data_IF_048039912825
#
_entry.id   IF_048039912825
#
_cell.length_a   1.000
_cell.length_b   1.000
_cell.length_c   1.000
_cell.angle_alpha   90.00
_cell.angle_beta   90.00
_cell.angle_gamma   90.00
#
_symmetry.space_group_name_H-M   'P 1'
#
loop_
_entity.id
_entity.type
_entity.pdbx_description
1 polymer ?
#
# COMPACT_ATOMS: atom_id res chain seq x y z
N UNK A 1 -22.94 -55.81 -77.90
CA UNK A 1 -24.52 -56.04 -77.91
C UNK A 1 -25.29 -54.81 -76.79
N UNK A 2 -26.16 -54.39 -77.22
CA UNK A 2 -27.44 -53.83 -76.50
C UNK A 2 -27.69 -54.03 -75.36
N UNK A 3 -27.90 -53.38 -74.16
CA UNK A 3 -28.13 -53.33 -73.15
C UNK A 3 -29.31 -52.00 -72.92
N UNK A 4 -30.42 -51.31 -73.37
CA UNK A 4 -31.17 -50.58 -73.18
C UNK A 4 -31.62 -50.67 -71.52
N UNK A 5 -31.45 -49.80 -70.49
CA UNK A 5 -32.55 -49.75 -69.46
C UNK A 5 -32.78 -48.30 -68.85
N UNK A 6 -34.71 -48.55 -69.33
CA UNK A 6 -35.74 -47.25 -68.72
C UNK A 6 -35.53 -47.35 -67.43
N UNK A 7 -34.78 -46.07 -66.92
CA UNK A 7 -35.48 -45.41 -65.48
C UNK A 7 -36.30 -44.43 -65.61
N UNK A 8 -37.98 -44.98 -64.90
CA UNK A 8 -38.71 -44.35 -64.74
C UNK A 8 -38.51 -43.41 -63.37
N UNK A 9 -38.89 -42.21 -63.99
CA UNK A 9 -38.86 -40.65 -62.77
C UNK A 9 -40.27 -40.80 -62.58
N UNK A 10 -40.14 -41.15 -61.23
CA UNK A 10 -41.03 -40.48 -60.00
C UNK A 10 -41.15 -39.49 -59.46
N UNK A 11 -42.16 -38.34 -60.11
CA UNK A 11 -41.93 -37.61 -59.55
C UNK A 11 -43.07 -37.07 -58.16
N UNK A 12 -42.49 -36.99 -56.90
CA UNK A 12 -42.94 -37.04 -55.68
C UNK A 12 -43.07 -35.30 -55.38
N UNK A 13 -44.14 -34.50 -55.59
CA UNK A 13 -43.97 -33.40 -55.25
C UNK A 13 -44.63 -33.59 -53.74
N UNK A 14 -43.64 -33.38 -52.97
CA UNK A 14 -43.76 -32.94 -51.60
C UNK A 14 -43.88 -31.66 -51.25
N UNK A 15 -45.33 -30.89 -50.74
CA UNK A 15 -45.50 -29.58 -50.55
C UNK A 15 -44.91 -29.45 -48.96
N UNK A 16 -43.92 -28.43 -48.81
CA UNK A 16 -43.10 -28.19 -47.85
C UNK A 16 -43.75 -27.45 -46.63
N UNK A 17 -44.25 -28.06 -45.65
CA UNK A 17 -44.54 -26.90 -44.73
C UNK A 17 -43.48 -26.31 -44.31
N UNK A 18 -43.39 -25.23 -44.35
CA UNK A 18 -42.30 -24.05 -43.83
C UNK A 18 -42.93 -24.04 -42.34
N UNK A 19 -42.15 -24.73 -41.74
CA UNK A 19 -42.04 -24.43 -39.89
C UNK A 19 -40.86 -23.07 -40.12
N UNK A 20 -41.35 -22.08 -39.74
CA UNK A 20 -41.21 -20.53 -39.35
C UNK A 20 -40.17 -21.12 -37.85
N UNK A 21 -39.36 -21.86 -38.15
CA UNK A 21 -38.29 -21.75 -36.33
C UNK A 21 -37.93 -19.95 -36.70
N UNK A 22 -38.24 -19.35 -35.80
CA UNK A 22 -37.47 -18.19 -35.58
C UNK A 22 -36.69 -18.32 -34.18
N UNK A 23 -35.34 -18.82 -34.87
CA UNK A 23 -34.25 -18.78 -34.47
C UNK A 23 -34.20 -17.33 -33.39
N UNK A 24 -34.40 -17.20 -32.61
CA UNK A 24 -33.94 -16.21 -31.54
C UNK A 24 -32.73 -16.64 -30.63
N UNK A 25 -31.84 -16.67 -31.82
CA UNK A 25 -30.67 -16.73 -30.79
C UNK A 25 -30.66 -16.07 -29.39
N UNK A 26 -30.28 -16.46 -28.45
CA UNK A 26 -30.45 -15.90 -27.28
C UNK A 26 -28.96 -15.85 -27.49
N UNK A 27 -28.37 -14.78 -27.59
CA UNK A 27 -27.01 -14.27 -27.30
C UNK A 27 -27.59 -13.86 -25.44
N UNK A 28 -27.18 -14.97 -25.10
CA UNK A 28 -27.12 -14.95 -23.49
C UNK A 28 -25.66 -14.28 -23.74
N UNK A 29 -25.47 -13.29 -23.26
CA UNK A 29 -24.55 -12.46 -22.99
C UNK A 29 -24.39 -12.92 -21.74
N UNK A 30 -23.11 -13.89 -22.01
CA UNK A 30 -22.36 -14.05 -20.23
C UNK A 30 -21.26 -13.24 -20.61
N UNK A 31 -22.08 -12.10 -19.71
CA UNK A 31 -20.81 -10.96 -19.23
C UNK A 31 -20.52 -12.11 -17.99
N UNK A 32 -19.13 -12.59 -18.10
CA UNK A 32 -18.53 -13.67 -16.94
C UNK A 32 -18.69 -12.28 -15.75
N UNK A 33 -19.45 -12.50 -15.08
CA UNK A 33 -19.58 -11.99 -13.73
C UNK A 33 -18.09 -12.07 -12.59
N UNK A 34 -17.78 -10.67 -12.81
CA UNK A 34 -16.52 -10.70 -12.68
C UNK A 34 -16.34 -11.23 -11.12
N UNK A 35 -15.44 -12.12 -11.14
CA UNK A 35 -15.44 -13.44 -10.12
C UNK A 35 -15.25 -12.26 -8.72
N UNK A 36 -16.12 -12.54 -8.09
CA UNK A 36 -16.14 -12.02 -6.69
C UNK A 36 -14.92 -12.28 -5.80
N UNK A 37 -13.77 -11.77 -6.03
CA UNK A 37 -12.66 -11.79 -5.25
C UNK A 37 -12.87 -10.92 -4.28
N UNK A 38 -12.72 -11.80 -3.34
CA UNK A 38 -12.75 -11.25 -1.83
C UNK A 38 -11.84 -9.78 -1.72
N UNK A 39 -11.63 -9.24 -0.69
CA UNK A 39 -11.11 -8.13 -0.11
C UNK A 39 -9.57 -8.71 -0.29
N UNK A 40 -8.42 -7.97 -1.04
CA UNK A 40 -6.91 -8.23 -1.19
C UNK A 40 -5.92 -7.17 -0.88
N UNK A 41 -5.00 -6.95 -0.71
CA UNK A 41 -4.01 -6.24 0.41
C UNK A 41 -3.01 -5.86 -1.47
N UNK A 42 -3.01 -4.43 -2.01
CA UNK A 42 -2.13 -3.89 -2.86
C UNK A 42 -1.08 -3.58 -1.95
N UNK A 43 -0.37 -4.96 -1.88
CA UNK A 43 1.60 -4.48 -0.98
C UNK A 43 2.47 -3.45 -1.74
N UNK A 44 1.98 -3.02 -2.88
CA UNK A 44 2.71 -2.03 -3.76
C UNK A 44 2.43 -0.99 -2.99
N UNK A 45 1.42 -0.32 -2.67
CA UNK A 45 1.49 0.65 -1.84
C UNK A 45 1.18 0.57 -0.34
N UNK A 46 1.61 -0.78 0.16
CA UNK A 46 1.37 -0.99 1.72
C UNK A 46 2.88 -1.37 2.34
N UNK A 47 3.78 -0.14 2.47
CA UNK A 47 5.30 -0.76 2.74
C UNK A 47 5.56 -0.68 3.90
N UNK A 48 6.94 -0.77 4.50
CA UNK A 48 7.48 -0.19 5.70
C UNK A 48 7.43 0.88 5.83
N UNK A 49 7.77 1.83 7.07
CA UNK A 49 7.73 3.31 7.22
C UNK A 49 9.12 3.03 7.76
N UNK A 50 9.86 4.43 7.14
CA UNK A 50 11.12 4.87 8.12
C UNK A 50 10.55 6.61 8.30
N UNK A 51 10.40 6.48 9.86
CA UNK A 51 10.12 8.31 9.95
C UNK A 51 11.24 8.64 11.63
N UNK A 52 11.25 9.97 11.44
CA UNK A 52 12.08 10.92 12.33
C UNK A 52 11.16 10.69 13.57
N UNK A 53 11.97 10.48 14.70
CA UNK A 53 11.40 11.26 16.28
C UNK A 53 10.47 12.76 15.84
N UNK A 54 9.38 12.81 16.32
CA UNK A 54 8.35 13.83 16.30
C UNK A 54 8.13 14.08 15.15
N UNK A 55 8.31 13.55 14.02
CA UNK A 55 7.73 13.77 12.41
C UNK A 55 6.64 12.89 12.00
N UNK A 56 5.38 13.29 12.12
CA UNK A 56 4.30 12.49 11.70
C UNK A 56 4.32 11.89 10.92
N UNK A 57 4.32 9.93 11.32
CA UNK A 57 4.66 8.86 10.17
C UNK A 57 2.85 8.37 10.06
N UNK A 58 3.33 7.78 8.58
CA UNK A 58 2.04 7.76 7.80
C UNK A 58 1.97 6.42 7.67
N UNK A 59 1.41 5.09 7.77
CA UNK A 59 1.47 3.82 7.22
C UNK A 59 0.68 3.70 6.36
N UNK A 60 0.31 3.36 4.89
CA UNK A 60 -0.75 3.18 4.42
C UNK A 60 -1.15 1.96 3.94
N UNK A 61 -2.41 1.29 4.46
CA UNK A 61 -2.85 0.36 3.22
C UNK A 61 -3.80 0.04 2.82
N UNK A 62 -3.72 0.30 1.24
CA UNK A 62 -4.09 -0.25 0.31
C UNK A 62 -5.16 -1.33 -0.03
N UNK A 63 -6.81 -1.40 0.26
CA UNK A 63 -7.23 -2.37 0.22
C UNK A 63 -8.27 -2.40 -0.65
N UNK A 64 -8.10 -3.58 -2.03
CA UNK A 64 -9.48 -3.55 -2.84
C UNK A 64 -10.17 -4.76 -2.41
N UNK A 65 -11.41 -4.24 -3.58
CA UNK A 65 -12.84 -5.03 -3.23
C UNK A 65 -13.42 -5.32 -2.18
N UNK A 66 -12.70 -3.91 -0.71
CA UNK A 66 -13.52 -4.22 0.19
C UNK A 66 -14.90 -4.91 0.23
N UNK A 67 -15.85 -4.32 -0.04
CA UNK A 67 -17.52 -4.11 0.11
C UNK A 67 -17.50 -3.60 1.33
N UNK A 68 -18.31 -4.26 1.77
CA UNK A 68 -19.37 -4.16 3.47
C UNK A 68 -18.24 -4.20 4.31
N UNK A 69 -17.02 -4.34 4.11
CA UNK A 69 -16.06 -4.88 5.42
C UNK A 69 -15.63 -3.67 5.97
N UNK A 70 -14.85 -4.19 7.45
CA UNK A 70 -13.99 -3.03 7.89
C UNK A 70 -12.70 -3.16 8.17
N UNK A 71 -11.48 -1.79 8.04
CA UNK A 71 -10.11 -1.64 8.32
C UNK A 71 -10.19 -1.38 9.12
N UNK A 72 -9.07 -2.37 10.10
CA UNK A 72 -8.74 -1.86 11.59
C UNK A 72 -7.20 -1.86 11.45
N UNK A 73 -6.64 -0.99 12.28
CA UNK A 73 -5.53 -0.89 12.59
C UNK A 73 -4.83 -1.30 13.93
N UNK A 74 -4.30 -2.43 14.11
CA UNK A 74 -3.29 -3.04 15.26
C UNK A 74 -1.98 -3.11 15.40
N UNK A 75 -1.53 -2.94 16.85
CA UNK A 75 -0.01 -2.68 17.17
C UNK A 75 0.15 -3.94 18.02
N UNK A 76 0.85 -4.65 16.73
CA UNK A 76 1.46 -6.23 17.25
C UNK A 76 2.59 -6.26 18.93
N UNK A 77 2.52 -5.36 19.32
CA UNK A 77 3.91 -5.47 20.00
C UNK A 77 2.85 -5.66 21.20
N UNK A 78 1.48 -5.49 21.46
CA UNK A 78 0.75 -5.30 22.80
C UNK A 78 -0.89 -5.95 22.46
N UNK A 79 -1.01 -6.24 20.72
CA UNK A 79 -2.37 -6.82 20.12
C UNK A 79 -3.30 -5.40 20.33
N UNK A 80 -2.85 -4.20 20.61
CA UNK A 80 -3.50 -3.46 20.54
C UNK A 80 -4.85 -2.56 19.57
N UNK A 81 -5.23 -2.83 19.40
CA UNK A 81 -6.59 -2.60 18.36
C UNK A 81 -6.69 -0.79 18.91
N UNK A 82 -6.11 -0.19 17.57
CA UNK A 82 -6.32 1.30 17.64
C UNK A 82 -7.03 2.18 16.87
N UNK A 83 -7.91 1.35 15.78
CA UNK A 83 -8.88 1.85 14.57
C UNK A 83 -9.59 1.00 14.11
N UNK A 84 -10.80 1.23 14.43
CA UNK A 84 -11.81 0.55 12.92
C UNK A 84 -12.57 1.58 12.40
N UNK A 85 -12.23 1.50 11.03
CA UNK A 85 -12.28 2.11 10.01
C UNK A 85 -11.89 3.58 10.11
N UNK A 86 -11.98 5.08 10.39
CA UNK A 86 -11.70 5.83 10.80
C UNK A 86 -11.84 6.06 12.18
N UNK A 87 -12.72 5.35 13.48
CA UNK A 87 -12.59 5.79 14.39
C UNK A 87 -11.61 5.34 15.19
N UNK A 88 -11.18 5.98 15.99
CA UNK A 88 -9.80 5.58 17.16
C UNK A 88 -10.59 5.16 18.45
N UNK A 89 -10.02 3.75 18.70
CA UNK A 89 -10.18 3.27 19.81
C UNK A 89 -8.90 3.22 20.59
N UNK A 90 -7.91 3.52 20.63
CA UNK A 90 -6.90 3.69 21.41
C UNK A 90 -7.31 5.26 21.90
N UNK A 91 -6.76 5.18 23.66
CA UNK A 91 -6.87 6.62 24.40
C UNK A 91 -5.86 7.42 24.00
N UNK A 92 -4.25 7.18 23.30
CA UNK A 92 -3.31 7.90 22.28
C UNK A 92 -3.82 8.66 21.57
N UNK A 93 -3.72 9.62 21.34
CA UNK A 93 -4.98 10.49 20.58
C UNK A 93 -3.61 11.30 19.30
N UNK A 94 -2.20 10.28 19.58
CA UNK A 94 -1.44 10.77 18.69
C UNK A 94 -1.73 9.34 17.13
N UNK A 95 -2.43 8.99 17.36
CA UNK A 95 -3.11 7.75 16.15
C UNK A 95 -4.30 8.52 15.79
N UNK A 96 -4.33 8.56 14.40
CA UNK A 96 -5.48 9.46 13.93
C UNK A 96 -5.24 8.22 12.55
N UNK A 97 -6.78 7.63 11.84
CA UNK A 97 -6.93 6.94 11.02
C UNK A 97 -7.79 7.78 9.97
N UNK A 98 -7.37 7.63 8.55
CA UNK A 98 -7.74 8.13 7.27
C UNK A 98 -8.16 7.00 6.51
N UNK A 99 -9.38 7.25 6.13
CA UNK A 99 -9.94 6.66 4.57
C UNK A 99 -9.75 7.90 2.83
N UNK A 100 -9.23 7.28 2.01
CA UNK A 100 -9.02 7.77 0.95
C UNK A 100 -10.30 7.11 -0.35
N UNK A 101 -11.02 7.28 -0.48
CA UNK A 101 -11.96 6.26 -1.09
C UNK A 101 -11.66 6.27 -2.63
N UNK A 102 -11.04 7.40 -3.36
CA UNK A 102 -10.93 7.06 -4.51
C UNK A 102 -9.55 6.38 -4.69
N UNK A 103 -8.35 6.33 -3.90
CA UNK A 103 -7.42 5.46 -4.42
C UNK A 103 -7.49 4.31 -3.48
N UNK A 104 -8.50 3.81 -2.59
CA UNK A 104 -8.92 2.97 -1.29
C UNK A 104 -7.51 2.70 -0.48
N UNK A 105 -7.68 3.91 -0.04
CA UNK A 105 -6.14 4.14 1.09
C UNK A 105 -6.78 4.24 2.35
N UNK A 106 -6.24 3.28 3.40
CA UNK A 106 -6.48 3.41 4.34
C UNK A 106 -5.26 3.79 5.69
N UNK A 107 -5.37 4.96 5.69
CA UNK A 107 -3.87 5.54 6.28
C UNK A 107 -3.92 5.17 8.00
N UNK A 108 -2.76 5.15 8.44
CA UNK A 108 -2.61 5.41 10.34
C UNK A 108 -1.55 6.37 10.30
N UNK A 109 -1.55 7.25 10.88
CA UNK A 109 -1.05 8.79 10.98
C UNK A 109 -0.64 8.69 12.42
N UNK A 110 0.62 8.35 12.91
CA UNK A 110 1.11 8.50 14.22
C UNK A 110 1.90 9.79 14.56
N UNK A 111 1.27 10.74 15.24
CA UNK A 111 1.69 12.19 15.08
C UNK A 111 3.28 12.30 16.33
N UNK A 112 4.09 12.57 16.17
CA UNK A 112 5.21 13.38 17.04
C UNK A 112 5.44 11.54 17.83
N UNK A 113 5.62 10.96 16.44
CA UNK A 113 6.39 9.54 17.16
C UNK A 113 7.38 9.28 17.80
N UNK A 114 7.91 8.33 18.63
CA UNK A 114 9.01 8.31 19.66
C UNK A 114 9.71 7.17 19.49
N UNK A 115 10.75 6.42 19.68
CA UNK A 115 11.51 5.43 18.87
C UNK A 115 10.96 4.01 19.79
N UNK A 116 10.48 4.01 20.67
CA UNK A 116 9.36 3.35 21.29
C UNK A 116 8.50 2.94 20.53
N UNK A 117 7.68 3.76 19.45
CA UNK A 117 6.12 3.52 18.73
C UNK A 117 6.81 2.53 17.20
N UNK A 118 8.01 2.76 17.02
CA UNK A 118 8.56 1.94 16.58
C UNK A 118 8.12 -0.23 16.87
N UNK A 119 7.78 -0.56 16.04
CA UNK A 119 7.27 -1.97 15.72
C UNK A 119 6.72 -2.38 14.69
N UNK A 120 6.03 -3.47 14.40
CA UNK A 120 5.00 -3.99 13.86
C UNK A 120 3.59 -3.35 13.76
N UNK A 121 2.76 -3.12 12.49
CA UNK A 121 1.30 -2.40 12.86
C UNK A 121 0.81 -3.57 11.67
N UNK A 122 -0.35 -3.82 11.73
CA UNK A 122 -1.13 -4.77 11.31
C UNK A 122 -2.96 -3.89 10.49
N UNK A 123 -2.77 -4.16 9.14
CA UNK A 123 -4.09 -3.53 8.84
C UNK A 123 -4.57 -4.53 8.44
N UNK A 124 -5.91 -5.05 9.19
CA UNK A 124 -7.05 -6.11 8.79
C UNK A 124 -8.14 -5.81 8.49
N UNK A 125 -8.61 -6.51 7.81
CA UNK A 125 -9.95 -6.77 7.10
C UNK A 125 -10.53 -7.41 7.84
N UNK A 126 -12.26 -7.42 7.83
CA UNK A 126 -13.25 -8.08 8.76
C UNK A 126 -13.72 -9.10 7.69
N UNK A 127 -12.76 -9.80 7.19
CA UNK A 127 -13.21 -11.14 6.85
C UNK A 127 -13.51 -12.38 7.73
N UNK A 128 -13.77 -13.72 7.26
CA UNK A 128 -13.98 -15.00 7.94
C UNK A 128 -13.16 -16.19 7.35
N UNK A 129 -12.01 -16.41 8.15
CA UNK A 129 -11.13 -15.71 8.63
C UNK A 129 -10.96 -14.40 8.50
N UNK A 130 -10.15 -13.04 9.28
CA UNK A 130 -9.96 -12.34 9.22
C UNK A 130 -8.40 -12.49 8.42
N UNK A 131 -7.74 -11.30 7.53
CA UNK A 131 -6.88 -11.30 6.28
C UNK A 131 -5.90 -10.04 7.22
N UNK A 132 -5.29 -10.11 6.96
CA UNK A 132 -4.11 -8.98 8.04
C UNK A 132 -3.25 -8.92 7.13
N UNK A 133 -2.44 -7.76 6.65
CA UNK A 133 -1.12 -7.42 5.88
C UNK A 133 -0.11 -6.04 7.14
N UNK A 134 0.94 -6.91 7.67
CA UNK A 134 1.93 -6.13 8.06
C UNK A 134 2.91 -5.24 7.73
N UNK A 135 2.92 -4.26 8.25
CA UNK A 135 4.13 -3.28 7.86
C UNK A 135 5.19 -3.05 8.62
N UNK A 136 6.37 -2.51 8.89
CA UNK A 136 6.75 -2.29 9.86
C UNK A 136 7.33 -0.53 10.08
N UNK A 137 7.22 0.41 10.96
CA UNK A 137 7.35 1.84 11.48
C UNK A 137 8.73 1.47 11.85
N UNK A 138 9.60 2.36 11.98
CA UNK A 138 11.06 2.12 11.82
C UNK A 138 10.88 3.87 12.33
N UNK A 139 10.94 4.17 13.91
CA UNK A 139 11.23 5.47 14.62
C UNK A 139 12.72 5.42 14.87
N UNK A 140 13.49 6.87 13.94
CA UNK A 140 15.14 6.85 14.02
C UNK A 140 15.37 8.19 14.26
N UNK A 141 16.15 8.32 14.94
CA UNK A 141 16.83 9.93 15.73
C UNK A 141 18.50 9.92 14.51
N UNK A 142 18.39 10.89 13.63
CA UNK A 142 19.48 11.10 13.53
C UNK A 142 20.53 11.56 14.27
N UNK A 143 21.62 11.12 13.91
CA UNK A 143 23.13 11.49 14.94
C UNK A 143 23.84 12.18 14.43
N UNK A 144 24.38 13.66 14.33
CA UNK A 144 25.80 14.29 13.61
C UNK A 144 26.63 13.78 14.48
N UNK A 145 27.58 14.11 13.85
CA UNK A 145 28.82 13.56 13.80
C UNK A 145 30.36 14.08 13.36
N UNK A 146 30.97 14.74 13.96
CA UNK A 146 32.37 15.24 13.16
C UNK A 146 33.28 14.23 13.30
N UNK A 147 33.90 13.78 11.88
CA UNK A 147 34.59 12.60 11.68
C UNK A 147 35.83 13.41 12.14
N UNK A 148 36.76 12.66 13.09
CA UNK A 148 37.77 12.49 13.73
C UNK A 148 38.14 12.81 15.07
N UNK A 149 39.42 13.01 15.72
CA UNK A 149 39.43 12.59 17.18
C UNK A 149 38.55 13.92 17.74
N UNK A 150 38.21 13.86 18.99
CA UNK A 150 37.36 14.56 19.99
C UNK A 150 38.16 16.23 19.80
N UNK A 151 39.72 15.72 19.97
CA UNK A 151 40.52 17.04 20.31
C UNK A 151 41.52 16.89 19.05
N UNK A 152 42.12 18.37 18.44
CA UNK A 152 42.59 18.36 17.65
C UNK A 152 43.69 20.01 17.63
N UNK A 153 44.92 19.49 17.99
CA UNK A 153 46.01 20.97 18.09
C UNK A 153 46.33 20.87 17.02
N UNK A 154 45.94 22.29 16.67
CA UNK A 154 46.52 23.08 15.36
C UNK A 154 47.74 23.99 15.54
N UNK A 155 47.98 24.95 14.64
CA UNK A 155 48.98 25.69 14.79
C UNK A 155 48.22 26.95 14.28
N UNK A 156 48.70 28.35 15.28
CA UNK A 156 47.67 29.55 14.54
C UNK A 156 48.02 30.30 13.35
N UNK A 157 46.97 30.39 12.12
CA UNK A 157 47.18 30.51 10.65
C UNK A 157 46.73 29.28 10.29
N UNK A 158 47.29 27.78 10.33
CA UNK A 158 46.78 26.89 9.64
C UNK A 158 45.40 26.69 9.39
N UNK A 159 45.05 26.05 8.07
CA UNK A 159 43.78 25.84 7.65
C UNK A 159 43.44 24.12 8.53
N UNK A 160 41.85 24.13 9.20
CA UNK A 160 41.82 23.03 9.43
C UNK A 160 40.48 22.13 8.38
N UNK A 161 40.38 21.70 8.28
CA UNK A 161 39.19 20.75 7.36
C UNK A 161 38.78 19.80 8.58
N UNK A 162 37.09 20.50 8.66
CA UNK A 162 36.25 19.38 8.95
C UNK A 162 34.98 18.36 8.46
N UNK A 163 34.86 17.30 8.44
CA UNK A 163 33.82 16.54 8.20
C UNK A 163 32.51 16.58 8.84
N UNK A 164 31.69 16.57 8.53
CA UNK A 164 30.26 15.94 9.26
C UNK A 164 29.62 15.15 8.74
N UNK A 165 29.43 14.45 9.55
CA UNK A 165 28.10 13.05 9.24
C UNK A 165 26.92 12.62 9.66
N UNK A 166 25.93 12.90 9.08
CA UNK A 166 24.96 12.59 9.41
C UNK A 166 24.17 10.86 9.13
N UNK A 167 24.02 10.45 10.40
CA UNK A 167 23.70 8.91 10.54
C UNK A 167 22.24 8.95 10.83
N UNK A 168 21.17 7.73 10.04
CA UNK A 168 19.94 7.22 10.72
C UNK A 168 19.16 8.41 10.06
N UNK A 169 19.41 9.32 9.02
CA UNK A 169 18.48 9.94 8.66
C UNK A 169 17.54 9.04 7.08
N UNK A 170 16.47 9.12 7.57
CA UNK A 170 15.83 8.60 6.29
C UNK A 170 15.87 9.38 4.71
N UNK A 171 16.16 10.69 5.32
CA UNK A 171 15.59 11.54 3.78
C UNK A 171 17.74 12.50 4.19
N UNK A 172 18.26 13.36 3.23
CA UNK A 172 19.37 14.20 3.57
C UNK A 172 18.54 15.14 4.29
N UNK A 173 19.19 16.02 5.27
CA UNK A 173 18.82 16.88 5.94
C UNK A 173 19.10 17.96 5.07
N UNK A 174 17.49 19.08 5.54
CA UNK A 174 17.57 20.17 5.04
C UNK A 174 18.18 21.20 4.96
N UNK A 175 19.44 21.56 6.17
CA UNK A 175 20.67 22.10 6.01
C UNK A 175 21.47 21.49 7.14
N UNK A 176 22.57 22.04 7.28
CA UNK A 176 24.02 21.76 7.76
C UNK A 176 24.28 22.79 8.93
N UNK A 177 24.57 23.55 9.90
CA UNK A 177 24.99 24.89 10.60
C UNK A 177 26.28 24.19 11.07
N UNK A 178 27.47 25.15 10.94
CA UNK A 178 28.26 24.91 11.71
C UNK A 178 28.52 26.14 12.59
N UNK A 179 28.42 26.02 14.11
CA UNK A 179 28.92 26.60 15.08
C UNK A 179 30.45 26.44 15.86
N UNK A 180 30.88 27.53 16.67
CA UNK A 180 31.97 27.42 17.09
C UNK A 180 31.39 28.99 17.98
N UNK A 181 31.59 28.31 19.49
CA UNK A 181 31.23 29.00 20.75
C UNK A 181 29.76 29.41 20.60
N UNK A 182 28.97 28.68 20.46
CA UNK A 182 27.29 29.31 20.32
C UNK A 182 27.49 29.87 18.84
N UNK A 183 27.80 30.54 18.24
CA UNK A 183 27.80 30.96 17.09
C UNK A 183 27.64 30.54 15.55
N UNK A 184 27.30 30.87 14.86
CA UNK A 184 26.66 30.04 13.37
C UNK A 184 28.13 30.85 12.55
N UNK A 185 29.14 29.98 12.11
CA UNK A 185 30.01 30.19 11.13
C UNK A 185 29.19 30.15 9.51
N UNK A 186 29.59 31.59 8.68
CA UNK A 186 29.16 31.81 7.43
C UNK A 186 30.22 31.68 6.94
N UNK A 187 30.19 31.22 5.36
CA UNK A 187 31.22 30.41 4.89
C UNK A 187 30.82 30.94 3.29
#
# INVERSE_FOLDING_TARGET
MKGLFFTLSLLFSVQGLAWSTSDHEMHENLALKPLNRGPYFDVSASKNVTALVGKTATLNCRVRNLGDRTVSWVRHRDIHLLTVGIDTYTSDERFVASHFPATEDWTLQVKYPQRRDSGTYECQVSTTPPIGHSMHLSVVEPITSIVGKPEMFINKGSTMNLTCVVRHSPEPPTAIYWTHDDEVLHF
#
